data_IF_356248782376
#
_entry.id   IF_356248782376
#
_cell.length_a   1.000
_cell.length_b   1.000
_cell.length_c   1.000
_cell.angle_alpha   90.00
_cell.angle_beta   90.00
_cell.angle_gamma   90.00
#
_symmetry.space_group_name_H-M   'P 1'
#
loop_
_entity.id
_entity.type
_entity.pdbx_description
1 polymer ?
#
# COMPACT_ATOMS: atom_id res chain seq x y z
N UNK A 1 -31.20 4.77 57.24
CA UNK A 1 -31.26 5.26 56.05
C UNK A 1 -30.07 6.48 55.35
N UNK A 2 -29.08 6.13 54.90
CA UNK A 2 -29.21 5.44 53.24
C UNK A 2 -27.43 4.86 53.44
N UNK A 3 -26.74 3.11 53.15
CA UNK A 3 -26.56 2.98 51.80
C UNK A 3 -26.24 3.85 50.94
N UNK A 4 -24.56 3.83 50.54
CA UNK A 4 -24.01 2.42 50.26
C UNK A 4 -22.46 2.55 49.40
N UNK A 5 -21.61 1.61 50.66
CA UNK A 5 -20.34 1.58 49.74
C UNK A 5 -20.67 0.80 48.31
N UNK A 6 -19.69 1.35 47.17
CA UNK A 6 -19.07 0.69 46.08
C UNK A 6 -17.83 0.89 46.22
N UNK A 7 -17.70 0.09 46.14
CA UNK A 7 -16.05 -0.74 45.72
C UNK A 7 -16.56 -1.50 44.32
N UNK A 8 -15.86 -0.23 42.81
CA UNK A 8 -16.08 -1.14 42.27
C UNK A 8 -14.76 -1.74 41.77
N UNK A 9 -14.10 -2.17 41.56
CA UNK A 9 -12.65 -2.92 41.26
C UNK A 9 -13.37 -3.67 39.95
N UNK A 10 -13.82 -3.47 38.82
CA UNK A 10 -13.54 -4.46 37.11
C UNK A 10 -13.35 -3.31 36.52
N UNK A 11 -12.91 -4.19 35.52
CA UNK A 11 -12.44 -5.21 34.82
C UNK A 11 -10.86 -4.36 34.15
N UNK A 12 -9.98 -4.67 34.54
CA UNK A 12 -8.57 -4.90 33.56
C UNK A 12 -8.63 -5.56 31.99
N UNK A 13 -9.03 -4.75 31.19
CA UNK A 13 -9.33 -5.79 29.73
C UNK A 13 -7.97 -5.47 29.27
N UNK A 14 -7.55 -7.31 29.94
CA UNK A 14 -6.51 -7.27 28.91
C UNK A 14 -7.54 -7.81 27.36
N UNK A 15 -7.58 -6.92 26.70
CA UNK A 15 -7.91 -6.90 25.54
C UNK A 15 -7.02 -7.95 24.59
N UNK A 16 -7.01 -9.04 24.61
CA UNK A 16 -6.04 -10.05 24.02
C UNK A 16 -5.62 -9.46 22.96
N UNK A 17 -3.96 -9.21 23.04
CA UNK A 17 -3.02 -9.51 22.47
C UNK A 17 -2.72 -10.66 21.51
N UNK A 18 -4.09 -11.01 20.36
CA UNK A 18 -4.17 -12.19 19.56
C UNK A 18 -2.83 -11.10 18.83
N UNK A 19 -1.90 -12.23 18.51
CA UNK A 19 -1.07 -11.97 17.37
C UNK A 19 -1.70 -11.85 15.91
N UNK A 20 -2.63 -10.78 15.62
CA UNK A 20 -3.09 -10.50 14.76
C UNK A 20 -2.11 -9.56 13.78
N UNK A 21 -2.24 -9.99 12.87
CA UNK A 21 -0.94 -9.25 11.74
C UNK A 21 -1.66 -7.53 11.70
N UNK A 22 -1.09 -6.61 12.19
CA UNK A 22 -1.86 -5.12 11.49
C UNK A 22 -2.24 -5.42 10.42
N UNK A 23 -3.53 -5.01 10.19
CA UNK A 23 -4.17 -5.02 8.85
C UNK A 23 -3.29 -3.44 8.26
N UNK A 24 -3.42 -3.32 6.92
CA UNK A 24 -2.79 -2.39 5.87
C UNK A 24 -4.02 -0.92 5.95
N UNK A 25 -3.90 -0.36 5.94
CA UNK A 25 -4.66 1.36 5.97
C UNK A 25 -4.60 2.20 5.39
N UNK A 26 -3.30 2.52 4.94
CA UNK A 26 -2.84 2.78 3.72
C UNK A 26 -1.57 2.69 3.12
N UNK A 27 -1.14 2.80 1.92
CA UNK A 27 -0.08 2.72 1.22
C UNK A 27 0.28 4.31 0.62
N UNK A 28 1.88 4.87 0.84
CA UNK A 28 2.15 5.98 0.70
C UNK A 28 3.30 5.58 -0.67
N UNK A 29 3.15 5.95 -1.99
CA UNK A 29 3.89 5.88 -3.00
C UNK A 29 5.16 6.83 -3.00
N UNK A 30 6.23 6.68 -3.02
CA UNK A 30 7.16 7.61 -3.26
C UNK A 30 8.25 7.43 -4.51
N UNK A 31 8.76 8.78 -4.95
CA UNK A 31 8.03 9.72 -4.94
C UNK A 31 6.82 10.52 -5.50
N UNK A 32 6.08 11.01 -5.01
CA UNK A 32 4.66 10.94 -4.83
C UNK A 32 4.32 12.01 -6.35
N UNK A 33 5.43 12.58 -7.47
CA UNK A 33 5.39 12.82 -8.54
C UNK A 33 6.86 13.12 -8.97
N UNK A 34 7.13 12.44 -10.07
CA UNK A 34 8.33 12.36 -11.10
C UNK A 34 8.20 12.72 -12.34
N UNK A 35 9.39 13.31 -12.84
CA UNK A 35 9.77 13.89 -14.28
C UNK A 35 10.75 13.02 -15.36
N UNK A 36 10.38 12.30 -16.21
CA UNK A 36 11.65 12.25 -16.63
C UNK A 36 12.69 12.80 -17.12
N UNK A 37 13.06 14.32 -17.43
CA UNK A 37 13.21 15.39 -17.75
C UNK A 37 15.19 15.17 -17.28
N UNK A 38 15.14 14.77 -16.59
CA UNK A 38 16.25 14.60 -15.70
C UNK A 38 16.76 12.89 -15.56
N UNK A 39 16.20 11.87 -16.03
CA UNK A 39 17.17 10.49 -16.32
C UNK A 39 17.29 10.37 -18.19
N UNK A 40 18.24 10.20 -18.65
CA UNK A 40 18.35 9.99 -19.73
C UNK A 40 17.73 8.66 -20.18
N UNK A 41 17.06 7.48 -19.68
CA UNK A 41 17.12 6.40 -19.87
C UNK A 41 15.33 6.62 -19.20
N UNK A 42 15.13 7.53 -19.03
CA UNK A 42 13.06 7.86 -18.60
C UNK A 42 12.51 6.50 -17.88
N UNK A 43 13.83 6.31 -16.65
CA UNK A 43 13.22 5.57 -15.59
C UNK A 43 12.91 6.27 -14.32
N UNK A 44 12.02 5.91 -13.50
CA UNK A 44 11.61 6.51 -12.43
C UNK A 44 12.02 4.90 -11.03
N UNK A 45 12.44 4.94 -9.93
CA UNK A 45 12.26 4.28 -9.49
C UNK A 45 11.12 4.47 -8.16
N UNK A 46 9.81 3.98 -7.82
CA UNK A 46 8.84 3.94 -6.89
C UNK A 46 9.08 3.54 -5.81
N UNK A 47 8.89 3.29 -4.26
CA UNK A 47 8.49 2.59 -3.46
C UNK A 47 7.00 2.96 -3.24
N UNK A 48 6.80 1.89 -2.39
CA UNK A 48 5.22 1.49 -2.00
C UNK A 48 5.51 1.27 -0.44
N UNK A 49 5.02 2.80 0.35
CA UNK A 49 5.31 2.27 1.97
C UNK A 49 3.84 1.82 2.50
N UNK A 50 3.63 0.96 3.08
CA UNK A 50 2.55 0.35 4.16
C UNK A 50 2.28 0.73 5.18
N UNK A 51 1.48 2.02 5.93
CA UNK A 51 1.08 2.05 7.33
C UNK A 51 -0.49 1.22 7.62
N UNK A 52 0.34 0.75 8.90
CA UNK A 52 -0.79 -0.25 9.20
C UNK A 52 -1.47 0.39 10.58
N UNK A 53 -2.83 -0.66 11.07
CA UNK A 53 -3.51 -0.18 11.98
C UNK A 53 -2.94 0.06 13.49
N UNK A 54 -1.69 -0.96 13.49
CA UNK A 54 -0.96 -0.55 14.35
C UNK A 54 -0.03 0.35 14.71
N UNK A 55 -0.06 1.54 13.99
CA UNK A 55 0.94 2.81 13.95
C UNK A 55 1.72 2.60 13.40
N UNK A 56 2.21 1.53 12.90
CA UNK A 56 3.83 1.34 12.23
C UNK A 56 3.18 1.30 10.34
N UNK A 57 4.43 1.76 10.33
CA UNK A 57 4.46 1.69 8.75
C UNK A 57 6.38 1.06 8.13
N UNK A 58 6.00 0.27 6.70
CA UNK A 58 7.14 -0.34 6.25
C UNK A 58 7.19 -0.70 4.71
N UNK A 59 7.73 -0.72 4.12
CA UNK A 59 8.21 -1.07 2.62
C UNK A 59 7.35 -2.21 2.58
N UNK A 60 6.32 -2.62 1.28
CA UNK A 60 5.81 -3.35 1.09
C UNK A 60 6.67 -4.28 -0.40
N UNK A 61 6.16 -4.89 -0.68
CA UNK A 61 7.11 -6.25 -1.78
C UNK A 61 6.47 -7.14 -2.21
N UNK A 62 6.91 -7.87 -3.26
CA UNK A 62 6.16 -8.81 -4.39
C UNK A 62 5.51 -9.81 -3.06
N UNK A 63 5.74 -9.78 -1.62
CA UNK A 63 6.04 -11.31 -0.88
C UNK A 63 4.58 -10.53 -0.05
N UNK A 64 4.06 -9.49 0.02
CA UNK A 64 3.17 -8.37 0.53
C UNK A 64 1.87 -8.61 -0.61
N UNK A 65 2.14 -9.05 -1.02
CA UNK A 65 1.18 -9.01 -2.31
C UNK A 65 0.59 -7.54 -3.42
N UNK A 66 1.76 -6.91 -3.20
CA UNK A 66 2.34 -5.35 -3.77
C UNK A 66 2.29 -5.92 -5.02
N UNK A 67 1.09 -5.32 -6.19
CA UNK A 67 0.90 -5.09 -7.39
C UNK A 67 1.33 -3.37 -7.75
N UNK A 68 1.97 -3.57 -9.04
CA UNK A 68 2.17 -1.83 -9.39
C UNK A 68 1.46 -2.14 -11.13
N UNK A 69 0.70 -0.84 -11.02
CA UNK A 69 0.32 -0.51 -12.27
C UNK A 69 0.19 1.07 -13.06
N UNK A 70 0.37 1.07 -14.42
CA UNK A 70 0.16 2.50 -14.45
C UNK A 70 -1.13 2.71 -15.08
N UNK A 71 -1.79 4.10 -15.26
CA UNK A 71 -2.85 4.66 -16.13
C UNK A 71 -2.48 4.75 -17.38
N UNK A 72 -2.59 4.53 -18.48
CA UNK A 72 -3.34 5.36 -20.19
C UNK A 72 -3.26 6.81 -19.59
N UNK A 73 -2.65 7.29 -20.91
CA UNK A 73 -3.03 8.80 -20.52
C UNK A 73 -4.36 9.62 -20.80
N UNK A 74 -4.32 10.25 -20.58
CA UNK A 74 -5.93 11.51 -20.87
C UNK A 74 -6.28 10.78 -22.51
N UNK A 75 -4.88 10.88 -23.24
CA UNK A 75 -5.58 10.73 -24.75
C UNK A 75 -5.57 8.69 -25.31
N UNK A 76 -5.45 8.46 -24.03
CA UNK A 76 -5.87 6.42 -24.27
C UNK A 76 -4.20 5.63 -24.10
N UNK A 77 -3.27 6.77 -24.38
CA UNK A 77 -2.09 5.94 -24.74
C UNK A 77 -0.95 5.57 -23.72
N UNK A 78 -0.64 4.33 -23.69
CA UNK A 78 0.43 3.61 -22.94
C UNK A 78 1.43 4.47 -22.87
N UNK A 79 1.99 5.16 -22.02
CA UNK A 79 2.91 6.32 -22.28
C UNK A 79 4.19 5.67 -20.90
N UNK A 80 3.87 4.95 -20.16
CA UNK A 80 5.08 4.19 -19.00
C UNK A 80 4.60 2.65 -18.80
N UNK A 81 5.76 1.97 -18.54
CA UNK A 81 5.56 0.66 -17.93
C UNK A 81 5.74 0.59 -16.49
N UNK A 82 5.63 -0.31 -15.74
CA UNK A 82 6.08 -0.25 -14.37
C UNK A 82 6.57 -1.92 -14.17
N UNK A 83 7.49 -2.34 -13.46
CA UNK A 83 7.95 -3.72 -13.30
C UNK A 83 7.30 -3.59 -11.53
N UNK A 84 7.48 -5.31 -11.28
CA UNK A 84 6.97 -5.46 -9.81
C UNK A 84 7.97 -4.95 -8.61
N UNK A 85 9.12 -4.52 -9.35
CA UNK A 85 10.55 -4.16 -8.68
C UNK A 85 9.57 -2.09 -8.23
N UNK A 86 8.96 -1.73 -8.94
CA UNK A 86 8.20 -0.32 -8.65
C UNK A 86 9.25 0.37 -9.69
N UNK A 87 9.86 -0.10 -10.51
CA UNK A 87 10.81 0.25 -11.62
C UNK A 87 9.93 1.12 -12.61
N UNK A 88 9.36 2.56 -13.08
CA UNK A 88 8.99 3.07 -14.25
C UNK A 88 9.90 3.73 -15.33
N UNK A 89 8.99 2.98 -16.47
CA UNK A 89 10.00 3.59 -17.66
C UNK A 89 9.25 4.14 -19.03
N UNK A 90 9.20 5.41 -19.62
CA UNK A 90 8.67 6.07 -20.10
C UNK A 90 8.50 5.50 -21.42
N UNK A 91 7.57 5.05 -22.41
CA UNK A 91 7.99 4.97 -24.06
C UNK A 91 7.59 5.98 -24.69
N UNK A 92 6.48 7.05 -24.29
CA UNK A 92 5.54 8.21 -24.69
C UNK A 92 5.49 9.12 -23.89
N UNK A 93 5.86 10.44 -24.50
CA UNK A 93 5.42 11.49 -23.77
C UNK A 93 3.45 11.93 -22.95
N UNK A 94 3.51 12.07 -21.86
CA UNK A 94 2.42 12.07 -21.07
C UNK A 94 2.61 11.76 -19.79
N UNK A 95 1.37 12.24 -19.29
CA UNK A 95 1.08 12.19 -17.51
C UNK A 95 0.30 10.74 -17.66
N UNK A 96 1.08 10.31 -16.43
CA UNK A 96 0.36 8.62 -16.11
C UNK A 96 0.27 8.76 -14.31
N UNK A 97 -0.82 8.01 -13.65
CA UNK A 97 -0.17 7.75 -12.42
C UNK A 97 0.29 6.05 -12.29
N UNK A 98 1.18 6.47 -11.30
CA UNK A 98 1.38 5.15 -10.82
C UNK A 98 0.73 4.44 -9.87
N UNK A 99 0.18 3.32 -9.70
CA UNK A 99 -0.67 2.93 -8.25
C UNK A 99 0.19 1.41 -8.12
N UNK A 100 0.30 1.22 -6.42
CA UNK A 100 0.76 0.04 -5.96
C UNK A 100 -0.95 -0.41 -5.12
N UNK A 101 -0.65 -1.47 -5.46
CA UNK A 101 -2.17 -2.33 -4.91
C UNK A 101 -1.44 -3.71 -3.92
N UNK A 102 -2.25 -3.63 -2.90
CA UNK A 102 -1.93 -4.26 -1.99
C UNK A 102 -3.20 -5.58 -0.95
N UNK A 103 -3.34 -6.30 -0.51
CA UNK A 103 -4.22 -6.72 0.38
C UNK A 103 -4.38 -5.91 1.58
N UNK A 104 -5.60 -5.95 2.29
CA UNK A 104 -5.56 -5.45 3.45
C UNK A 104 -4.86 -6.12 4.85
N UNK A 105 -5.10 -7.60 4.71
CA UNK A 105 -4.59 -8.50 4.76
C UNK A 105 -3.51 -9.05 4.69
N UNK A 106 -2.03 -8.57 5.05
CA UNK A 106 -0.66 -9.35 4.52
C UNK A 106 -0.95 -10.62 4.58
N UNK A 107 -1.34 -11.29 4.73
CA UNK A 107 -1.00 -13.17 5.28
C UNK A 107 -1.52 -13.86 4.06
N UNK A 108 -0.39 -14.42 3.59
CA UNK A 108 -0.33 -15.70 2.50
C UNK A 108 -0.38 -16.95 3.37
N UNK A 109 -1.76 -17.23 3.42
CA UNK A 109 -1.98 -18.40 4.08
C UNK A 109 -1.14 -19.76 3.35
N UNK A 110 -0.36 -20.30 3.53
CA UNK A 110 0.62 -21.37 2.66
C UNK A 110 -0.03 -22.57 3.49
N UNK A 111 -0.64 -22.98 2.44
CA UNK A 111 -1.39 -25.07 2.93
C UNK A 111 -2.13 -25.18 2.81
N UNK A 112 -3.68 -24.45 2.81
CA UNK A 112 -4.86 -24.47 2.93
C UNK A 112 -6.04 -23.99 1.83
N UNK A 113 -5.93 -23.49 0.81
CA UNK A 113 -6.67 -23.05 -0.17
C UNK A 113 -7.69 -21.90 0.19
N UNK A 114 -7.22 -21.30 0.98
CA UNK A 114 -7.58 -19.92 2.18
C UNK A 114 -6.92 -18.83 0.71
N UNK A 115 -8.29 -18.76 -0.43
CA UNK A 115 -8.02 -17.22 -0.57
C UNK A 115 -8.19 -15.94 -0.20
N UNK A 116 -7.02 -15.22 -0.35
CA UNK A 116 -7.14 -14.10 0.42
C UNK A 116 -8.36 -12.78 -0.33
N UNK A 117 -8.98 -13.10 0.52
CA UNK A 117 -10.87 -12.59 0.35
C UNK A 117 -10.79 -10.76 0.86
N UNK A 118 -9.60 -10.59 1.66
CA UNK A 118 -9.66 -9.06 2.23
C UNK A 118 -9.34 -8.01 1.04
N UNK A 119 -9.74 -7.02 1.44
CA UNK A 119 -9.85 -5.80 0.65
C UNK A 119 -8.58 -5.48 0.20
N UNK A 120 -8.75 -5.03 -1.25
CA UNK A 120 -7.30 -4.39 -1.81
C UNK A 120 -7.19 -2.82 -1.24
N UNK A 121 -5.72 -2.34 -0.77
CA UNK A 121 -5.71 -0.98 -0.65
C UNK A 121 -5.16 -0.76 -1.87
N UNK A 122 -4.48 0.24 -2.24
CA UNK A 122 -3.99 0.95 -3.22
C UNK A 122 -3.79 2.21 -2.75
N UNK A 123 -2.30 3.18 -3.21
CA UNK A 123 -1.58 3.93 -2.99
C UNK A 123 -1.50 4.41 -4.88
N UNK A 124 -1.06 6.02 -5.00
CA UNK A 124 -1.23 6.20 -6.14
C UNK A 124 0.33 7.59 -6.15
N UNK A 125 0.91 7.60 -7.22
CA UNK A 125 1.75 8.86 -7.90
C UNK A 125 1.83 8.89 -9.02
N UNK A 126 2.23 10.47 -9.52
CA UNK A 126 2.28 11.30 -10.65
C UNK A 126 3.57 10.30 -11.35
N UNK A 127 3.41 10.32 -12.48
CA UNK A 127 4.81 10.10 -13.99
C UNK A 127 4.32 11.52 -14.73
N UNK A 128 5.35 11.71 -14.54
CA UNK A 128 5.52 12.88 -16.83
C UNK A 128 6.01 12.14 -17.28
N UNK A 129 5.98 11.75 -18.23
CA UNK A 129 6.98 11.01 -19.39
C UNK A 129 6.94 12.30 -20.04
N UNK A 130 8.15 13.07 -20.35
CA UNK A 130 8.70 13.91 -21.27
C UNK A 130 9.44 13.33 -22.44
#
# INVERSE_FOLDING_TARGET
MKYVSFLVVAVVALVGCGAGHANLTSITVSPQSATTTSNPQGQVGYTATGNFANGKSRELSQVDGLSWKTSPTSTGTVAATIGSTGEATCSAPGTVAITASAPQNLQFTVNNGVQNTSATISGTATLICQ
#
